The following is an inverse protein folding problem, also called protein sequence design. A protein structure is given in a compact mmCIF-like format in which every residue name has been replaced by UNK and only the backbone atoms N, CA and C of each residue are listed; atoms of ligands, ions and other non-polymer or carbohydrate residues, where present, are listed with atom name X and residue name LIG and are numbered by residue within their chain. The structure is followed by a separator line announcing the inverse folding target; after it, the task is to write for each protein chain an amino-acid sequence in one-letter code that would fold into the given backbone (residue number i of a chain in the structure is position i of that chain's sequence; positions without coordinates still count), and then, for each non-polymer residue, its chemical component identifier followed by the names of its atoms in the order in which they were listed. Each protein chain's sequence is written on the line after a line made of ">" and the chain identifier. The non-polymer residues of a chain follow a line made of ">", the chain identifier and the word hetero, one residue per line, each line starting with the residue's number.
data_IF_716519806120
#
_entry.id   IF_716519806120
#
_cell.length_a   1.000
_cell.length_b   1.000
_cell.length_c   1.000
_cell.angle_alpha   90.00
_cell.angle_beta   90.00
_cell.angle_gamma   90.00
#
_symmetry.space_group_name_H-M   'P 1'
#
loop_
_entity.id
_entity.type
_entity.pdbx_description
1 polymer ?
#
# COMPACT_ATOMS: atom_id res chain seq x y z
N UNK A 1 -6.43 -0.41 12.82
CA UNK A 1 -6.27 -0.68 11.79
C UNK A 1 -6.43 0.53 10.82
N UNK A 2 -5.07 0.08 10.03
CA UNK A 2 -4.30 0.63 8.96
C UNK A 2 -4.00 0.12 7.74
N UNK A 3 -4.12 1.24 6.53
CA UNK A 3 -4.05 0.58 5.51
C UNK A 3 -3.06 1.29 4.75
N UNK A 4 -1.39 1.31 4.60
CA UNK A 4 -0.18 1.50 4.16
C UNK A 4 -0.14 2.10 2.72
N UNK A 5 0.35 3.40 2.39
CA UNK A 5 0.24 3.31 1.23
C UNK A 5 1.43 2.78 0.17
N UNK A 6 2.20 2.62 -0.94
CA UNK A 6 2.89 1.96 -1.69
C UNK A 6 4.24 2.67 -1.12
N UNK A 7 3.84 3.95 -0.95
CA UNK A 7 5.40 4.27 -0.87
C UNK A 7 5.85 4.36 0.33
N UNK A 8 5.19 4.02 1.18
CA UNK A 8 5.51 3.83 2.32
C UNK A 8 6.48 2.18 2.65
N UNK A 9 5.44 1.00 1.95
CA UNK A 9 5.87 -0.40 1.79
C UNK A 9 7.40 0.29 0.85
N UNK A 10 7.53 0.30 -0.17
CA UNK A 10 9.08 1.15 -0.76
C UNK A 10 9.90 1.17 0.33
N UNK A 11 9.92 2.50 1.17
CA UNK A 11 10.94 2.83 1.84
C UNK A 11 11.60 2.00 2.72
N UNK A 12 10.42 0.92 3.23
CA UNK A 12 10.32 0.07 4.13
C UNK A 12 10.79 -1.13 3.61
N UNK A 13 11.73 -1.20 2.57
CA UNK A 13 12.31 -2.55 1.88
C UNK A 13 13.64 -1.49 1.08
N UNK A 14 13.83 -0.33 0.70
CA UNK A 14 14.95 0.44 -0.21
C UNK A 14 15.74 0.98 0.86
N UNK A 15 16.87 -0.11 1.42
CA UNK A 15 17.92 0.27 2.17
C UNK A 15 18.57 1.69 1.42
N UNK A 16 18.38 2.03 0.15
CA UNK A 16 19.03 3.71 -0.19
C UNK A 16 18.19 4.79 0.20
N UNK A 17 16.94 4.82 0.68
CA UNK A 17 16.02 5.93 0.58
C UNK A 17 16.35 6.43 2.20
N UNK A 18 16.42 8.00 2.11
CA UNK A 18 16.38 7.92 3.41
C UNK A 18 14.95 8.02 4.69
N UNK A 19 14.19 7.33 4.44
CA UNK A 19 13.02 7.27 4.85
C UNK A 19 13.25 5.54 5.74
N UNK A 20 14.18 4.89 5.09
CA UNK A 20 14.03 3.46 5.09
C UNK A 20 13.82 3.35 6.60
N UNK A 21 14.46 3.50 7.50
CA UNK A 21 14.69 3.40 9.11
C UNK A 21 13.28 3.41 9.62
N UNK A 22 12.62 4.86 9.61
CA UNK A 22 11.21 4.83 9.95
C UNK A 22 10.38 4.29 9.28
N UNK A 23 10.73 3.74 8.31
CA UNK A 23 9.52 3.09 7.43
C UNK A 23 9.39 1.69 7.67
N UNK A 24 10.46 1.04 8.01
CA UNK A 24 10.95 -0.02 8.04
C UNK A 24 10.25 -0.56 9.71
N UNK A 25 10.94 0.29 10.04
CA UNK A 25 10.53 0.28 12.35
C UNK A 25 9.23 0.23 12.09
N UNK A 26 8.41 1.34 11.05
CA UNK A 26 7.08 1.42 11.58
C UNK A 26 5.94 0.33 11.14
N UNK A 27 6.69 0.04 9.76
CA UNK A 27 5.96 -1.31 9.15
C UNK A 27 5.88 -2.64 10.15
N UNK A 28 6.73 -2.62 10.94
CA UNK A 28 7.11 -4.15 11.64
C UNK A 28 6.08 -4.08 12.66
N UNK A 29 6.36 -2.72 12.92
CA UNK A 29 5.33 -2.36 14.84
C UNK A 29 3.50 -2.41 14.28
N UNK A 30 3.03 -1.94 13.10
CA UNK A 30 2.04 -2.27 12.77
C UNK A 30 1.66 -3.24 12.50
N UNK A 31 2.55 -4.47 11.68
CA UNK A 31 2.16 -6.13 11.66
C UNK A 31 1.80 -6.13 12.83
N UNK A 32 2.68 -6.13 13.95
CA UNK A 32 3.23 -6.62 15.39
C UNK A 32 2.02 -6.11 16.24
N UNK A 33 1.13 -4.75 15.91
CA UNK A 33 0.58 -4.77 17.12
C UNK A 33 -0.83 -4.19 16.70
N UNK A 34 -1.11 -4.03 15.03
CA UNK A 34 -2.53 -4.06 15.06
C UNK A 34 -2.78 -4.35 13.28
N UNK A 35 -3.93 -4.32 13.03
CA UNK A 35 -4.58 -5.16 12.09
C UNK A 35 -3.86 -3.93 10.25
N UNK A 36 -3.43 -4.74 9.73
CA UNK A 36 -3.01 -3.97 8.44
C UNK A 36 -3.53 -4.77 7.33
N UNK A 37 -4.23 -3.88 6.47
CA UNK A 37 -5.01 -3.95 5.32
C UNK A 37 -4.41 -3.55 3.93
N UNK A 38 -3.95 -4.19 3.40
CA UNK A 38 -3.55 -4.26 1.77
C UNK A 38 -4.16 -4.34 0.93
N UNK A 39 -4.15 -3.31 -0.05
CA UNK A 39 -4.95 -3.97 -1.25
C UNK A 39 -4.04 -4.38 -2.91
N UNK A 40 -5.07 -4.56 -3.60
CA UNK A 40 -4.84 -5.19 -4.44
C UNK A 40 -3.27 -3.92 -5.19
N UNK A 41 -4.29 -2.43 -5.58
CA UNK A 41 -3.04 -1.84 -6.21
C UNK A 41 -2.14 -1.36 -5.44
N UNK A 42 -1.78 -1.58 -3.76
CA UNK A 42 -0.67 -1.28 -3.33
C UNK A 42 0.21 -2.34 -3.31
N UNK A 43 -0.20 -3.51 -3.45
CA UNK A 43 0.91 -5.04 -3.76
C UNK A 43 1.27 -4.82 -4.91
N UNK A 44 0.60 -4.79 -6.40
CA UNK A 44 0.69 -4.35 -7.49
C UNK A 44 1.64 -3.38 -7.67
N UNK A 45 1.55 -2.13 -7.05
CA UNK A 45 2.39 -1.06 -6.90
C UNK A 45 3.33 -0.94 -6.44
N UNK A 46 3.92 -1.78 -5.33
CA UNK A 46 5.09 -2.01 -4.41
C UNK A 46 5.37 -2.89 -5.85
N UNK A 47 5.04 -4.23 -6.06
CA UNK A 47 5.88 -4.95 -6.90
C UNK A 47 6.70 -4.12 -8.15
N UNK A 48 5.72 -4.00 -8.75
CA UNK A 48 5.94 -3.08 -10.16
C UNK A 48 7.60 -1.98 -9.81
N UNK A 49 7.32 -1.49 -8.78
CA UNK A 49 8.32 -0.50 -8.41
C UNK A 49 9.77 -0.89 -7.99
N UNK A 50 9.31 -1.99 -7.34
CA UNK A 50 11.40 -2.36 -6.64
C UNK A 50 11.81 -3.22 -7.33
N UNK A 51 10.70 -3.95 -8.44
CA UNK A 51 11.48 -4.80 -10.17
C UNK A 51 11.85 -3.80 -10.95
N UNK A 52 11.62 -2.62 -11.06
CA UNK A 52 11.83 -1.61 -11.98
C UNK A 52 13.31 -1.13 -12.24
N UNK A 53 13.96 -1.49 -13.38
CA UNK A 53 15.30 -1.36 -13.93
C UNK A 53 15.55 0.34 -13.99
N UNK A 54 14.22 0.92 -14.08
CA UNK A 54 13.85 2.35 -15.07
C UNK A 54 14.21 3.24 -13.52
N UNK A 55 13.81 3.00 -12.18
CA UNK A 55 13.74 3.55 -10.94
C UNK A 55 15.10 2.58 -10.37
N UNK A 56 15.92 1.22 -10.22
CA UNK A 56 16.99 1.08 -9.14
C UNK A 56 17.77 0.91 -9.85
N UNK A 57 19.13 0.83 -9.90
CA UNK A 57 20.18 0.36 -10.80
C UNK A 57 20.09 -0.94 -10.51
N UNK A 58 19.68 -1.86 -9.37
CA UNK A 58 19.55 -2.90 -9.04
C UNK A 58 18.99 -3.54 -8.17
N UNK A 59 17.56 -3.69 -9.13
CA UNK A 59 16.05 -3.75 -8.95
C UNK A 59 16.28 -5.00 -8.36
N UNK A 60 14.94 -5.34 -7.35
CA UNK A 60 14.77 -6.91 -7.04
C UNK A 60 14.33 -7.72 -8.36
N UNK A 61 14.79 -9.01 -8.64
CA UNK A 61 14.06 -10.18 -8.75
C UNK A 61 12.86 -10.06 -8.54
N UNK A 62 12.09 -10.61 -9.35
CA UNK A 62 10.41 -11.01 -8.91
C UNK A 62 10.14 -11.71 -8.15
N UNK A 63 10.95 -12.95 -7.99
CA UNK A 63 10.55 -14.00 -7.13
C UNK A 63 11.16 -13.42 -5.21
N UNK A 64 12.34 -12.70 -5.09
CA UNK A 64 12.36 -12.05 -4.23
C UNK A 64 11.04 -10.84 -3.74
N UNK A 65 11.07 -10.33 -4.84
CA UNK A 65 9.98 -9.26 -4.51
C UNK A 65 8.68 -9.91 -3.92
N UNK A 66 8.15 -11.15 -3.97
CA UNK A 66 7.18 -11.99 -4.10
C UNK A 66 7.35 -12.36 -2.78
N UNK A 67 8.74 -13.12 -2.55
CA UNK A 67 8.98 -13.49 -1.04
C UNK A 67 7.77 -12.91 -0.12
N UNK A 68 8.89 -10.92 -0.40
CA UNK A 68 8.19 -10.00 0.64
C UNK A 68 6.86 -9.87 1.38
N UNK A 69 6.01 -9.89 0.10
CA UNK A 69 4.95 -9.99 0.22
C UNK A 69 4.18 -11.21 0.59
N UNK A 70 5.05 -12.08 0.33
CA UNK A 70 3.89 -13.47 1.19
C UNK A 70 4.26 -13.37 2.60
N UNK A 71 5.57 -12.87 3.28
CA UNK A 71 6.01 -12.56 4.33
C UNK A 71 5.36 -11.63 5.39
N UNK A 72 4.41 -10.83 4.06
CA UNK A 72 3.32 -9.68 4.94
C UNK A 72 2.32 -10.69 5.05
N UNK A 73 1.43 -11.28 4.00
CA UNK A 73 0.36 -11.45 3.72
C UNK A 73 0.21 -13.10 4.90
N UNK A 74 1.20 -13.35 5.40
CA UNK A 74 1.33 -15.24 6.14
C UNK A 74 1.05 -14.57 7.46
N UNK A 75 0.91 -13.13 7.59
CA UNK A 75 0.34 -13.11 9.17
C UNK A 75 -1.03 -12.47 9.21
N UNK A 76 -1.46 -13.30 10.61
CA UNK A 76 -2.78 -12.88 10.67
C UNK A 76 -3.21 -11.56 11.27
N UNK A 77 -2.26 -11.31 11.34
CA UNK A 77 -3.04 -9.19 11.42
C UNK A 77 -3.03 -8.97 9.76
N UNK A 78 -2.91 -9.56 8.89
CA UNK A 78 -2.68 -8.38 7.61
C UNK A 78 -3.79 -9.35 6.77
N UNK A 79 -4.29 -8.15 6.02
CA UNK A 79 -5.21 -8.69 5.06
C UNK A 79 -5.43 -8.04 3.93
N UNK A 80 -5.97 -8.80 3.26
CA UNK A 80 -5.97 -8.16 1.42
C UNK A 80 -7.46 -7.63 1.14
N UNK A 81 -7.74 -6.37 0.98
CA UNK A 81 -8.73 -6.42 0.36
C UNK A 81 -9.16 -5.62 -0.44
N UNK A 82 -10.41 -4.77 -0.83
CA UNK A 82 -10.79 -4.96 -2.64
C UNK A 82 -11.96 -3.79 -2.37
N UNK A 83 -12.42 -3.36 -3.17
CA UNK A 83 -13.62 -2.26 -3.40
C UNK A 83 -14.38 -3.03 -4.20
N UNK A 84 -15.98 -3.33 -3.13
CA UNK A 84 -16.79 -3.67 -3.70
C UNK A 84 -18.04 -3.04 -4.87
N UNK A 85 -18.65 -3.60 -5.78
CA UNK A 85 -19.68 -2.75 -6.55
C UNK A 85 -20.08 -1.95 -5.32
N UNK A 86 -20.67 -1.86 -4.17
CA UNK A 86 -21.56 -1.45 -3.27
C UNK A 86 -20.78 -0.49 -2.63
N UNK A 87 -19.47 0.08 -2.97
CA UNK A 87 -18.81 1.05 -2.62
C UNK A 87 -18.37 2.29 -3.47
N UNK A 88 -18.65 1.81 -5.10
CA UNK A 88 -18.87 3.02 -6.55
C UNK A 88 -19.44 4.05 -5.66
N UNK A 89 -20.26 4.31 -5.24
CA UNK A 89 -21.11 5.59 -4.82
C UNK A 89 -20.12 6.71 -4.16
N UNK A 90 -19.79 5.70 -2.79
CA UNK A 90 -18.73 6.36 -2.24
C UNK A 90 -17.39 7.12 -2.62
N UNK A 91 -17.14 6.38 -3.98
CA UNK A 91 -15.75 6.33 -4.40
C UNK A 91 -16.16 7.76 -5.41
N UNK A 92 -16.89 7.60 -6.12
CA UNK A 92 -17.22 8.03 -7.13
C UNK A 92 -17.73 10.25 -6.65
N UNK A 93 -18.30 9.81 -4.98
CA UNK A 93 -18.22 10.90 -4.24
C UNK A 93 -16.94 11.66 -4.19
N UNK A 94 -16.12 11.19 -3.75
CA UNK A 94 -14.57 11.78 -3.60
C UNK A 94 -13.85 11.72 -4.33
N UNK A 95 -14.14 11.35 -5.76
CA UNK A 95 -13.45 11.70 -6.78
C UNK A 95 -13.95 13.44 -6.85
N UNK A 96 -15.40 13.31 -7.25
CA UNK A 96 -15.98 14.99 -7.34
C UNK A 96 -15.72 15.56 -6.41
N UNK A 97 -15.57 15.26 -5.16
CA UNK A 97 -15.48 16.40 -3.99
C UNK A 97 -14.02 16.74 -4.07
N UNK A 98 -12.93 15.98 -4.65
CA UNK A 98 -11.31 15.99 -4.35
C UNK A 98 -10.93 16.70 -5.72
N UNK A 99 -11.90 17.14 -6.72
CA UNK A 99 -11.55 16.80 -7.94
C UNK A 99 -10.73 16.25 -8.47
N UNK A 100 -10.53 14.96 -8.64
CA UNK A 100 -9.53 14.07 -8.45
C UNK A 100 -9.24 13.74 -10.41
N UNK A 101 -7.74 13.84 -10.47
CA UNK A 101 -7.64 13.61 -12.11
C UNK A 101 -6.36 12.99 -11.91
N UNK A 102 -5.19 12.17 -12.42
CA UNK A 102 -4.09 11.95 -12.52
C UNK A 102 -4.28 10.90 -11.42
N UNK A 103 -3.10 10.75 -10.84
CA UNK A 103 -2.33 10.59 -9.45
C UNK A 103 -3.26 10.71 -8.32
N UNK A 104 -4.71 11.52 -8.41
CA UNK A 104 -5.54 11.71 -7.05
C UNK A 104 -6.36 10.57 -7.48
N UNK A 105 -6.66 10.16 -8.48
CA UNK A 105 -8.06 9.45 -8.56
C UNK A 105 -7.35 8.13 -7.90
N UNK A 106 -6.23 7.73 -7.78
CA UNK A 106 -5.59 6.65 -6.99
C UNK A 106 -5.72 6.78 -5.63
N UNK A 107 -5.19 8.02 -5.02
CA UNK A 107 -5.16 8.71 -4.03
C UNK A 107 -6.93 8.30 -3.10
N UNK A 108 -7.56 8.88 -4.17
CA UNK A 108 -9.19 8.82 -3.57
C UNK A 108 -8.88 7.20 -3.30
N UNK A 109 -8.96 6.58 -4.06
CA UNK A 109 -9.65 4.62 -4.62
C UNK A 109 -8.68 4.40 -2.98
N UNK A 110 -7.76 4.84 -2.74
CA UNK A 110 -7.24 4.42 -1.36
C UNK A 110 -7.79 4.79 0.12
N UNK A 111 -8.56 6.38 0.02
CA UNK A 111 -9.63 6.78 1.04
C UNK A 111 -10.83 6.36 1.27
N UNK A 112 -10.85 6.06 0.01
CA UNK A 112 -12.16 5.03 -0.02
C UNK A 112 -12.34 3.75 0.25
N UNK A 113 -11.24 3.16 0.03
CA UNK A 113 -10.75 1.59 0.39
C UNK A 113 -10.56 1.39 2.16
N UNK A 114 -9.95 2.63 2.20
CA UNK A 114 -9.74 2.83 3.93
C UNK A 114 -11.00 3.55 5.00
N UNK A 115 -12.14 4.09 3.93
CA UNK A 115 -13.54 4.43 5.02
C UNK A 115 -13.89 3.04 4.39
N UNK A 116 -14.16 2.44 3.63
CA UNK A 116 -14.83 0.96 3.47
C UNK A 116 -14.77 -0.12 5.01
N UNK A 117 -13.05 0.04 5.02
CA UNK A 117 -12.93 -1.00 6.17
C UNK A 117 -12.65 -0.32 7.45
N UNK A 118 -12.88 0.94 7.26
CA UNK A 118 -13.23 1.60 9.10
C UNK A 118 -11.13 2.14 9.58
N UNK A 119 -10.54 1.60 8.32
CA UNK A 119 -8.51 1.92 8.63
C UNK A 119 -8.43 3.52 8.45
N UNK A 120 -7.42 3.52 9.16
CA UNK A 120 -6.66 5.05 8.75
C UNK A 120 -5.56 4.95 7.57
N UNK A 121 -5.68 5.57 6.28
CA UNK A 121 -4.97 5.28 5.86
C UNK A 121 -2.92 6.06 6.45
N UNK A 122 -2.52 5.42 6.21
CA UNK A 122 -0.91 5.37 6.28
C UNK A 122 0.05 5.90 5.19
N UNK A 123 0.86 7.35 5.17
CA UNK A 123 1.50 7.37 3.94
C UNK A 123 3.20 8.23 4.74
#
# INVERSE_FOLDING_TARGET
>A
MILPDVNLLVYAHDTTSEFHDSAAAWLKDALTTQQVFFTWHTIAGFLRIVTNNRIYENPLDMPRAIQIVDSWLALDSAHLVSLKKANWPTFAKMLLEARATGNLVMDAHLAAMAASCGATLAS
#
